data_IF_515900728113
#
_entry.id   IF_515900728113
#
_cell.length_a   1.000
_cell.length_b   1.000
_cell.length_c   1.000
_cell.angle_alpha   90.00
_cell.angle_beta   90.00
_cell.angle_gamma   90.00
#
_symmetry.space_group_name_H-M   'P 1'
#
loop_
_entity.id
_entity.type
_entity.pdbx_description
1 polymer ?
#
# COMPACT_ATOMS: atom_id res chain seq x y z
N UNK A 1 23.22 -6.78 9.58
CA UNK A 1 22.19 -7.32 9.42
C UNK A 1 21.96 -8.38 9.64
N UNK A 2 21.19 -9.41 10.51
CA UNK A 2 21.06 -10.59 10.28
C UNK A 2 20.60 -11.15 8.87
N UNK A 3 21.27 -13.07 8.45
CA UNK A 3 20.89 -12.97 6.92
C UNK A 3 20.62 -14.43 7.71
N UNK A 4 19.52 -15.03 6.34
CA UNK A 4 19.09 -15.81 7.07
C UNK A 4 18.87 -16.46 5.29
N UNK A 5 19.54 -17.58 4.97
CA UNK A 5 19.62 -18.31 3.40
C UNK A 5 18.58 -19.16 3.59
N UNK A 6 18.20 -19.11 2.47
CA UNK A 6 17.26 -20.28 2.04
C UNK A 6 17.34 -21.47 0.83
N UNK A 7 17.72 -22.65 1.01
CA UNK A 7 17.81 -23.50 -0.36
C UNK A 7 16.66 -23.94 -0.96
N UNK A 8 16.74 -23.66 -2.19
CA UNK A 8 15.39 -24.32 -3.10
C UNK A 8 16.02 -24.83 -4.38
N UNK A 9 15.18 -25.49 -4.99
CA UNK A 9 15.39 -25.86 -6.21
C UNK A 9 14.58 -25.32 -7.04
N UNK A 10 14.90 -24.91 -8.64
CA UNK A 10 14.92 -24.38 -9.76
C UNK A 10 12.99 -24.11 -9.46
N UNK A 11 12.41 -25.51 -9.42
CA UNK A 11 11.23 -25.43 -9.38
C UNK A 11 10.24 -24.77 -8.41
N UNK A 12 10.91 -24.59 -7.05
CA UNK A 12 10.05 -24.45 -5.87
C UNK A 12 10.65 -22.35 -5.90
N UNK A 13 12.00 -22.07 -6.43
CA UNK A 13 12.18 -20.56 -6.62
C UNK A 13 10.99 -20.10 -7.58
N UNK A 14 10.97 -21.16 -8.91
CA UNK A 14 9.96 -20.31 -9.69
C UNK A 14 8.77 -20.12 -8.96
N UNK A 15 7.98 -21.24 -8.55
CA UNK A 15 6.73 -20.65 -7.99
C UNK A 15 7.03 -20.11 -6.61
N UNK A 16 7.86 -19.92 -5.93
CA UNK A 16 7.82 -18.70 -5.03
C UNK A 16 8.20 -17.28 -5.83
N UNK A 17 9.03 -17.07 -7.23
CA UNK A 17 8.84 -15.92 -7.46
C UNK A 17 7.64 -15.54 -8.27
N UNK A 18 6.46 -16.42 -9.07
CA UNK A 18 5.12 -16.49 -9.30
C UNK A 18 4.63 -16.20 -8.13
N UNK A 19 4.54 -16.22 -7.15
CA UNK A 19 3.58 -16.13 -5.68
C UNK A 19 3.77 -14.56 -5.18
N UNK A 20 5.07 -14.22 -5.28
CA UNK A 20 5.87 -12.46 -5.19
C UNK A 20 5.14 -11.74 -6.16
N UNK A 21 5.01 -12.11 -7.67
CA UNK A 21 4.65 -11.56 -8.22
C UNK A 21 3.06 -11.44 -8.10
N UNK A 22 2.11 -12.43 -7.96
CA UNK A 22 0.93 -12.52 -7.99
C UNK A 22 0.21 -11.27 -7.16
N UNK A 23 1.14 -11.27 -5.94
CA UNK A 23 0.94 -10.17 -4.66
C UNK A 23 1.75 -8.86 -4.93
N UNK A 24 2.23 -8.22 -5.97
CA UNK A 24 2.99 -7.16 -6.10
C UNK A 24 3.81 -6.73 -5.59
N UNK A 25 4.83 -8.52 -4.50
CA UNK A 25 5.60 -7.97 -4.18
C UNK A 25 6.89 -8.66 -4.21
N UNK A 26 8.06 -8.15 -3.77
CA UNK A 26 9.70 -8.92 -3.65
C UNK A 26 9.60 -10.14 -3.54
N UNK A 27 10.59 -11.02 -3.79
CA UNK A 27 10.39 -12.09 -2.93
C UNK A 27 11.22 -12.13 -1.76
N UNK A 28 11.76 -11.36 -1.15
CA UNK A 28 12.44 -10.97 0.20
C UNK A 28 10.74 -10.80 1.23
N UNK A 29 10.12 -9.26 0.78
CA UNK A 29 8.90 -9.03 1.29
C UNK A 29 8.05 -10.31 1.46
N UNK A 30 7.85 -10.85 0.66
CA UNK A 30 6.76 -12.07 0.31
C UNK A 30 7.17 -13.24 1.61
N UNK A 31 8.58 -13.75 1.62
CA UNK A 31 8.68 -14.72 2.47
C UNK A 31 8.57 -14.03 4.13
N UNK A 32 8.87 -12.90 4.38
CA UNK A 32 8.83 -12.31 5.21
C UNK A 32 7.29 -12.07 5.83
N UNK A 33 6.55 -11.59 5.03
CA UNK A 33 5.22 -11.93 5.12
C UNK A 33 4.11 -13.23 5.80
N UNK A 34 5.03 -13.89 4.87
CA UNK A 34 4.58 -15.39 4.47
C UNK A 34 5.28 -16.06 6.69
N UNK A 35 6.13 -15.28 6.35
CA UNK A 35 6.95 -16.52 7.54
C UNK A 35 6.46 -15.91 9.27
N UNK A 36 6.20 -14.48 9.23
CA UNK A 36 5.54 -13.61 10.14
C UNK A 36 4.03 -13.47 10.28
N UNK A 37 3.59 -14.14 9.47
CA UNK A 37 1.84 -14.01 8.99
C UNK A 37 1.54 -12.67 9.38
N UNK A 38 2.23 -11.83 8.57
CA UNK A 38 1.88 -10.12 8.53
C UNK A 38 0.95 -9.96 7.68
N UNK A 39 -0.30 -10.68 7.44
CA UNK A 39 -1.57 -10.47 7.20
C UNK A 39 -1.98 -9.36 7.70
N UNK A 40 -1.37 -7.92 7.33
CA UNK A 40 -1.99 -6.57 7.29
C UNK A 40 -2.69 -6.18 6.77
N UNK A 41 -3.35 -5.36 6.81
CA UNK A 41 -4.65 -4.97 6.78
C UNK A 41 -3.93 -3.71 5.72
N UNK A 42 -2.59 -2.90 6.22
CA UNK A 42 -1.71 -2.13 5.31
C UNK A 42 -1.31 -2.20 4.15
N UNK A 43 -1.94 -2.52 3.18
CA UNK A 43 -1.84 -3.10 1.86
C UNK A 43 -2.72 -1.80 1.21
N UNK A 44 -1.65 -1.23 -0.24
CA UNK A 44 -1.74 -0.48 -0.76
C UNK A 44 -3.65 -0.73 -1.38
N UNK A 45 -3.91 -2.19 -1.90
CA UNK A 45 -4.90 -2.20 -2.18
C UNK A 45 -6.10 -2.19 -1.32
N UNK A 46 -5.82 -2.53 0.18
CA UNK A 46 -7.02 -2.48 1.23
C UNK A 46 -7.00 -0.39 1.45
N UNK A 47 -6.20 -0.02 1.30
CA UNK A 47 -6.20 1.57 1.45
C UNK A 47 -7.05 2.50 0.21
N UNK A 48 -6.92 1.80 -0.98
CA UNK A 48 -7.37 2.05 -2.23
C UNK A 48 -9.54 2.06 -1.42
N UNK A 49 -9.15 0.61 -1.51
CA UNK A 49 -10.70 0.18 -0.74
C UNK A 49 -11.41 0.83 -0.17
N UNK A 50 -10.73 1.28 1.32
CA UNK A 50 -11.31 1.94 2.45
C UNK A 50 -11.68 3.38 1.83
N UNK A 51 -10.66 4.06 1.27
CA UNK A 51 -10.71 5.47 0.37
C UNK A 51 -12.57 5.75 -0.35
N UNK A 52 -12.91 4.60 -0.97
CA UNK A 52 -14.16 4.68 -1.68
C UNK A 52 -15.11 4.69 -0.45
N UNK A 53 -15.05 4.10 1.05
CA UNK A 53 -16.23 3.73 1.59
C UNK A 53 -16.94 5.11 1.90
N UNK A 54 -17.33 6.02 1.06
CA UNK A 54 -18.18 7.41 1.04
C UNK A 54 -17.60 8.36 1.97
N UNK A 55 -16.63 8.22 2.86
CA UNK A 55 -15.97 9.68 3.78
C UNK A 55 -15.24 10.81 3.11
N UNK A 56 -14.81 10.30 1.43
CA UNK A 56 -14.16 11.41 0.83
C UNK A 56 -14.60 11.73 -0.07
N UNK A 57 -16.11 11.52 -0.65
CA UNK A 57 -16.48 11.49 -1.89
C UNK A 57 -16.72 12.99 -2.50
N UNK A 58 -16.71 13.95 -1.58
CA UNK A 58 -17.09 15.74 -1.57
C UNK A 58 -16.22 16.32 -1.82
N UNK A 59 -14.77 15.57 -2.96
CA UNK A 59 -13.04 16.45 -3.09
C UNK A 59 -12.87 16.67 -1.89
N UNK A 60 -12.44 15.94 -0.93
CA UNK A 60 -11.83 16.06 0.36
C UNK A 60 -10.75 15.58 0.46
N UNK A 61 -9.64 16.12 0.40
CA UNK A 61 -8.54 15.53 0.71
C UNK A 61 -8.10 14.30 1.94
N UNK A 62 -7.31 13.60 2.04
CA UNK A 62 -7.56 12.38 2.69
C UNK A 62 -6.08 12.06 2.70
N UNK A 63 -5.59 11.84 4.25
CA UNK A 63 -4.27 10.98 4.41
C UNK A 63 -4.66 9.23 4.87
N UNK A 64 -3.40 8.72 4.55
CA UNK A 64 -3.78 7.24 5.09
C UNK A 64 -3.90 6.83 6.22
N UNK A 65 -3.71 7.56 7.26
CA UNK A 65 -4.11 7.72 8.88
C UNK A 65 -5.43 8.10 8.71
N UNK A 66 -6.18 9.17 7.95
CA UNK A 66 -7.45 9.30 7.65
C UNK A 66 -8.52 7.94 7.39
N UNK A 67 -7.83 7.37 6.21
CA UNK A 67 -8.36 6.05 5.66
C UNK A 67 -8.46 5.02 6.76
N UNK A 68 -7.82 4.79 7.26
CA UNK A 68 -7.87 3.70 8.31
C UNK A 68 -8.89 4.07 9.66
N UNK A 69 -8.28 5.48 9.92
CA UNK A 69 -9.14 5.45 11.31
C UNK A 69 -8.19 5.18 12.71
N UNK A 70 -9.21 4.68 13.28
CA UNK A 70 -8.75 3.78 14.83
C UNK A 70 -8.01 2.24 14.60
N UNK A 71 -7.97 2.15 13.06
CA UNK A 71 -7.46 0.79 12.95
C UNK A 71 -5.84 1.28 12.40
N UNK A 72 -5.39 2.64 12.45
CA UNK A 72 -4.49 3.05 12.63
C UNK A 72 -3.11 3.11 13.69
N UNK A 73 -3.01 1.80 13.50
CA UNK A 73 -1.85 1.07 14.72
C UNK A 73 -0.65 0.95 14.82
N UNK A 74 -0.22 1.28 13.09
CA UNK A 74 1.36 1.48 12.91
C UNK A 74 2.08 2.61 13.26
N UNK A 75 3.58 1.68 13.74
CA UNK A 75 4.94 2.41 13.90
C UNK A 75 5.51 3.66 12.86
N UNK A 76 5.59 4.66 13.57
CA UNK A 76 6.27 5.94 12.55
C UNK A 76 7.48 5.08 11.66
N UNK A 77 7.96 4.47 11.95
CA UNK A 77 8.92 4.19 11.16
C UNK A 77 8.48 2.81 9.82
N UNK A 78 7.16 2.14 9.83
CA UNK A 78 6.86 1.08 9.38
C UNK A 78 5.41 1.82 8.59
N UNK A 79 5.01 3.42 9.19
CA UNK A 79 4.09 4.10 8.40
C UNK A 79 4.69 5.02 7.25
N UNK A 80 6.26 4.94 7.67
CA UNK A 80 6.68 5.49 6.30
C UNK A 80 6.99 4.75 5.01
N UNK A 81 7.24 3.57 5.37
CA UNK A 81 7.39 2.51 4.21
C UNK A 81 6.32 2.51 3.46
N UNK A 82 5.03 2.12 4.48
CA UNK A 82 3.64 2.29 3.94
C UNK A 82 3.22 3.35 3.31
N UNK A 83 3.66 4.49 3.67
CA UNK A 83 3.19 5.67 2.90
C UNK A 83 3.90 5.77 1.39
N UNK A 84 5.33 5.33 1.21
CA UNK A 84 5.83 5.06 -0.21
C UNK A 84 5.55 3.94 -0.78
N UNK A 85 4.94 3.06 -0.09
CA UNK A 85 4.36 1.64 -0.83
C UNK A 85 2.69 2.16 -1.82
N UNK A 86 2.51 2.97 -0.62
CA UNK A 86 0.93 3.50 -1.27
C UNK A 86 1.54 4.52 -2.40
N UNK A 87 2.21 5.47 -1.84
CA UNK A 87 2.50 6.62 -2.87
C UNK A 87 2.75 6.16 -4.57
N UNK A 88 3.47 5.25 -4.63
CA UNK A 88 4.35 4.54 -5.59
C UNK A 88 2.88 3.78 -6.29
N UNK A 89 2.19 2.59 -5.78
CA UNK A 89 1.23 2.49 -6.09
C UNK A 89 0.08 3.27 -6.83
N UNK A 90 -0.06 4.37 -6.17
CA UNK A 90 -0.73 5.79 -6.91
C UNK A 90 -0.27 6.20 -7.95
N UNK A 91 0.93 6.27 -8.24
CA UNK A 91 2.26 6.88 -9.15
C UNK A 91 1.79 5.72 -10.68
N UNK A 92 2.31 5.09 -9.95
CA UNK A 92 2.57 3.17 -10.80
C UNK A 92 1.43 2.95 -11.49
N UNK A 93 0.67 2.77 -11.27
CA UNK A 93 -0.85 1.71 -11.51
C UNK A 93 -2.08 3.20 -11.78
N UNK A 94 -3.12 2.62 -13.01
CA UNK A 94 -4.36 4.08 -12.95
C UNK A 94 -5.06 3.55 -12.41
N UNK A 95 -5.46 4.21 -10.95
CA UNK A 95 -6.48 4.06 -10.03
C UNK A 95 -7.02 4.84 -9.57
N UNK A 96 -7.97 5.36 -9.16
CA UNK A 96 -9.30 6.53 -8.91
C UNK A 96 -9.12 6.96 -8.00
N UNK A 97 -7.38 7.51 -7.59
CA UNK A 97 -6.98 8.16 -6.83
C UNK A 97 -5.94 9.22 -7.06
N UNK A 98 -5.30 9.88 -7.12
CA UNK A 98 -4.28 10.53 -7.17
C UNK A 98 -3.76 11.77 -5.60
N UNK A 99 -2.64 11.77 -6.48
CA UNK A 99 -1.89 12.31 -4.98
C UNK A 99 -1.99 14.29 -5.23
N UNK A 100 -2.07 14.96 -4.11
CA UNK A 100 -2.32 15.73 -4.25
C UNK A 100 -1.28 16.99 -3.90
N UNK A 101 -0.94 16.74 -2.99
CA UNK A 101 0.09 17.75 -1.79
C UNK A 101 0.68 16.48 -0.89
N UNK A 102 2.18 17.51 0.20
CA UNK A 102 2.15 16.97 1.60
C UNK A 102 1.43 17.56 2.39
N UNK A 103 1.23 17.58 3.76
CA UNK A 103 0.51 17.98 4.36
C UNK A 103 1.58 19.40 4.75
N UNK A 104 0.70 20.91 5.87
CA UNK A 104 1.36 21.67 5.99
C UNK A 104 2.99 21.50 6.80
N UNK A 105 3.25 19.70 7.29
CA UNK A 105 4.24 19.57 7.73
C UNK A 105 5.23 19.04 7.27
N UNK A 106 4.55 19.14 5.85
CA UNK A 106 5.79 17.75 4.93
C UNK A 106 5.65 16.52 5.55
N UNK A 107 4.99 15.71 6.42
CA UNK A 107 4.91 14.49 7.18
C UNK A 107 4.17 13.26 6.13
N UNK A 108 2.73 14.43 5.87
CA UNK A 108 2.05 13.17 5.30
C UNK A 108 1.26 13.68 3.65
N UNK A 109 1.98 12.34 2.65
CA UNK A 109 0.83 12.34 1.62
C UNK A 109 -0.56 12.72 1.73
N UNK A 110 -0.89 14.00 1.15
CA UNK A 110 -2.68 13.68 1.23
C UNK A 110 -2.84 13.45 -0.31
N UNK A 111 -4.40 12.61 -0.67
CA UNK A 111 -4.48 11.98 -1.55
C UNK A 111 -6.29 12.66 -1.85
N UNK A 112 -6.75 12.45 -2.82
CA UNK A 112 -8.11 12.76 -3.27
C UNK A 112 -8.84 11.53 -4.43
N UNK A 113 -10.13 11.51 -3.93
CA UNK A 113 -10.43 10.83 -4.95
C UNK A 113 -10.96 11.21 -6.43
N UNK A 114 -10.30 10.53 -7.70
CA UNK A 114 -10.57 11.40 -9.26
C UNK A 114 -12.15 11.71 -9.47
N UNK A 115 -12.29 12.45 -9.69
CA UNK A 115 -13.43 13.10 -10.09
C UNK A 115 -13.83 11.80 -11.49
N UNK A 116 -15.00 11.22 -11.55
CA UNK A 116 -15.17 10.12 -12.29
C UNK A 116 -15.63 10.89 -13.34
N UNK A 117 -14.95 10.87 -14.37
CA UNK A 117 -15.68 11.43 -16.06
C UNK A 117 -16.57 11.38 -16.38
N UNK A 118 -17.64 12.51 -15.46
CA UNK A 118 -18.79 12.67 -16.38
C UNK A 118 -18.97 13.14 -17.76
N UNK A 119 -18.81 11.94 -18.44
CA UNK A 119 -18.80 11.75 -20.07
C UNK A 119 -20.63 12.24 -19.93
N UNK A 120 -20.84 13.35 -20.36
CA UNK A 120 -22.72 13.35 -20.43
C UNK A 120 -22.59 13.19 -22.01
#
# INVERSE_FOLDING_TARGET
MPVVKLTLSDAYYEKLSAMAKTKNKSIQDFIRDTIYEENTIFTPEEAVKRAHDGRFSDGHNFSLPDVYGDDWTIKRGIAGVFGKKFFNYVVDNDVDIEFVSMDKYERRAMYRLKEASRNG
#
